data_IF_468922257001
#
_entry.id   IF_468922257001
#
_cell.length_a   1.000
_cell.length_b   1.000
_cell.length_c   1.000
_cell.angle_alpha   90.00
_cell.angle_beta   90.00
_cell.angle_gamma   90.00
#
_symmetry.space_group_name_H-M   'P 1'
#
loop_
_entity.id
_entity.type
_entity.pdbx_description
1 polymer ?
#
# COMPACT_ATOMS: atom_id res chain seq x y z
N UNK A 1 -0.38 14.24 -8.77
CA UNK A 1 0.80 15.05 -8.74
C UNK A 1 0.35 15.68 -10.28
N UNK A 2 0.78 14.64 -11.24
CA UNK A 2 0.50 15.10 -13.17
C UNK A 2 -0.36 16.08 -13.11
N UNK A 3 -1.64 15.78 -12.95
CA UNK A 3 -2.74 16.47 -13.68
C UNK A 3 -2.88 18.00 -12.83
N UNK A 4 -2.02 18.56 -11.90
CA UNK A 4 -1.74 19.53 -11.69
C UNK A 4 -0.27 20.26 -12.87
N UNK A 5 -0.13 20.01 -13.61
CA UNK A 5 1.32 19.95 -14.28
C UNK A 5 0.94 19.96 -15.38
N UNK A 6 -0.28 19.18 -16.22
CA UNK A 6 -0.65 19.00 -17.63
C UNK A 6 -1.54 19.85 -18.24
N UNK A 7 -1.55 19.78 -19.86
CA UNK A 7 -2.39 20.49 -19.80
C UNK A 7 -3.18 19.96 -21.69
N UNK A 8 -3.99 20.31 -22.29
CA UNK A 8 -4.52 19.65 -23.54
C UNK A 8 -4.86 18.38 -23.00
N UNK A 9 -4.74 17.43 -24.17
CA UNK A 9 -5.13 16.04 -24.65
C UNK A 9 -4.26 14.82 -23.38
N UNK A 10 -3.17 15.34 -23.04
CA UNK A 10 -2.30 14.95 -21.46
C UNK A 10 -3.23 14.99 -20.28
N UNK A 11 -3.99 15.88 -20.01
CA UNK A 11 -4.35 16.31 -18.89
C UNK A 11 -6.14 15.49 -19.17
N UNK A 12 -6.71 15.79 -20.09
CA UNK A 12 -7.90 15.29 -20.28
C UNK A 12 -7.56 13.25 -20.49
N UNK A 13 -6.37 12.48 -21.03
CA UNK A 13 -6.29 11.43 -20.63
C UNK A 13 -6.14 11.13 -19.00
N UNK A 14 -5.57 11.79 -18.44
CA UNK A 14 -5.50 11.94 -16.51
C UNK A 14 -6.58 11.94 -16.13
N UNK A 15 -7.69 12.62 -16.91
CA UNK A 15 -8.69 13.24 -15.95
C UNK A 15 -9.51 12.10 -16.35
N UNK A 16 -9.55 11.31 -17.62
CA UNK A 16 -10.61 10.43 -18.06
C UNK A 16 -10.37 9.29 -17.46
N UNK A 17 -8.90 8.99 -16.58
CA UNK A 17 -8.95 7.33 -15.93
C UNK A 17 -9.22 7.56 -15.19
N UNK A 18 -8.33 8.77 -14.22
CA UNK A 18 -8.98 9.17 -12.54
C UNK A 18 -10.43 9.23 -12.33
N UNK A 19 -10.97 9.92 -12.92
CA UNK A 19 -12.54 10.17 -12.72
C UNK A 19 -12.72 11.32 -12.47
N UNK A 20 -11.87 12.36 -12.31
CA UNK A 20 -12.30 13.45 -11.39
C UNK A 20 -10.89 14.48 -11.74
N UNK A 21 -10.94 15.59 -11.75
CA UNK A 21 -10.50 17.27 -11.92
C UNK A 21 -9.55 17.60 -10.18
N UNK A 22 -8.38 17.56 -10.28
CA UNK A 22 -7.39 18.07 -8.85
C UNK A 22 -7.66 19.38 -8.70
N UNK A 23 -8.33 20.08 -9.53
CA UNK A 23 -8.91 21.38 -9.32
C UNK A 23 -10.13 21.92 -8.71
N UNK A 24 -11.01 21.01 -8.74
CA UNK A 24 -12.51 21.09 -8.20
C UNK A 24 -12.04 20.10 -6.56
N UNK A 25 -11.08 19.12 -6.91
CA UNK A 25 -11.64 18.29 -5.26
C UNK A 25 -9.94 18.42 -4.85
N UNK A 26 -9.32 19.33 -4.98
CA UNK A 26 -7.59 19.63 -4.19
C UNK A 26 -7.78 19.58 -3.03
N UNK A 27 -8.99 19.96 -2.47
CA UNK A 27 -9.01 20.47 -0.66
C UNK A 27 -9.68 19.02 0.28
N UNK A 28 -10.64 17.96 -0.28
CA UNK A 28 -10.97 16.85 -0.28
C UNK A 28 -9.49 16.34 -0.36
N UNK A 29 -8.49 16.22 -1.72
CA UNK A 29 -7.39 15.03 -1.51
C UNK A 29 -6.56 15.65 -0.51
N UNK A 30 -6.06 16.70 -0.11
CA UNK A 30 -5.09 17.06 0.81
C UNK A 30 -6.23 16.52 2.04
N UNK A 31 -7.07 16.65 2.66
CA UNK A 31 -7.85 16.18 3.65
C UNK A 31 -7.84 14.80 4.12
N UNK A 32 -8.30 13.67 2.67
CA UNK A 32 -7.56 12.67 2.86
C UNK A 32 -6.19 12.34 2.67
N UNK A 33 -5.07 12.80 2.52
CA UNK A 33 -3.72 12.83 2.52
C UNK A 33 -3.35 12.77 3.94
N UNK A 34 -3.82 14.22 4.76
CA UNK A 34 -3.40 14.59 5.42
C UNK A 34 -3.64 13.37 6.83
N UNK A 35 -5.08 13.09 6.30
CA UNK A 35 -6.10 12.00 7.39
C UNK A 35 -4.83 10.74 7.59
N UNK A 36 -4.11 9.82 6.40
CA UNK A 36 -3.23 9.32 5.97
C UNK A 36 -2.21 9.11 6.76
N UNK A 37 -1.53 10.25 6.94
CA UNK A 37 0.00 10.13 7.16
C UNK A 37 -0.37 11.13 9.05
N UNK A 38 -1.27 11.12 9.38
CA UNK A 38 -1.27 11.72 10.81
C UNK A 38 -1.32 10.95 11.70
N UNK A 39 -0.18 11.56 12.49
CA UNK A 39 0.35 10.94 13.84
C UNK A 39 -0.67 10.50 15.01
N UNK A 40 -2.00 11.38 14.55
CA UNK A 40 -3.23 10.75 15.33
C UNK A 40 -4.00 9.29 14.67
N UNK A 41 -3.51 9.04 13.85
CA UNK A 41 -3.81 7.41 13.72
C UNK A 41 -2.64 6.15 14.55
N UNK A 42 -1.87 7.16 15.33
CA UNK A 42 -0.56 6.14 15.99
C UNK A 42 0.52 5.43 15.34
N UNK A 43 -0.13 4.77 14.20
CA UNK A 43 0.49 3.76 13.23
C UNK A 43 0.64 4.74 12.43
N UNK A 44 1.60 4.57 11.80
CA UNK A 44 2.55 5.36 11.17
C UNK A 44 2.97 5.00 9.79
N UNK A 45 1.94 5.89 8.78
CA UNK A 45 2.29 5.66 7.38
C UNK A 45 2.88 6.57 6.69
N UNK A 46 4.36 6.31 6.37
CA UNK A 46 5.39 7.21 5.76
C UNK A 46 4.67 7.27 4.41
N UNK A 47 4.87 8.15 3.64
CA UNK A 47 4.58 8.14 2.07
C UNK A 47 5.66 9.43 1.40
N UNK A 48 6.47 9.09 0.90
CA UNK A 48 7.58 10.05 0.34
C UNK A 48 7.27 9.99 -1.25
N UNK A 49 6.53 11.36 -1.86
CA UNK A 49 5.85 11.79 -2.82
C UNK A 49 7.28 12.83 -3.61
N UNK A 50 7.67 12.67 -4.81
CA UNK A 50 8.87 13.37 -5.32
C UNK A 50 7.93 13.62 -6.42
N UNK A 51 8.72 14.64 -7.35
CA UNK A 51 8.54 15.11 -8.85
C UNK A 51 10.08 15.97 -9.14
N UNK A 52 10.62 15.03 -10.14
CA UNK A 52 12.23 15.65 -9.95
C UNK A 52 12.14 15.88 -11.94
N UNK A 53 12.41 17.21 -11.96
CA UNK A 53 12.73 17.73 -13.12
C UNK A 53 13.92 18.09 -13.79
N UNK A 54 14.24 17.75 -15.14
CA UNK A 54 15.81 18.15 -15.51
C UNK A 54 16.02 19.70 -15.19
N UNK A 55 17.77 19.81 -14.69
CA UNK A 55 17.75 20.68 -14.24
C UNK A 55 18.32 21.75 -15.82
N UNK A 56 18.19 23.24 -15.54
CA UNK A 56 17.72 24.22 -16.54
C UNK A 56 16.63 24.95 -16.51
N UNK A 57 15.43 23.72 -16.24
CA UNK A 57 14.03 24.26 -16.45
C UNK A 57 13.28 25.41 -15.57
N UNK A 58 12.45 26.44 -15.67
CA UNK A 58 12.03 27.09 -15.07
C UNK A 58 10.73 26.79 -14.46
N UNK A 59 10.77 25.96 -13.35
CA UNK A 59 9.60 25.48 -12.57
C UNK A 59 8.27 26.70 -12.81
N UNK A 60 7.16 26.51 -12.80
CA UNK A 60 6.00 27.28 -12.17
C UNK A 60 5.53 27.37 -10.93
N UNK A 61 5.75 28.24 -10.32
CA UNK A 61 5.62 28.24 -9.24
C UNK A 61 4.10 27.82 -8.18
N UNK A 62 3.07 28.09 -9.07
CA UNK A 62 1.99 26.99 -8.44
C UNK A 62 1.94 25.84 -8.35
N UNK A 63 2.74 25.07 -9.55
CA UNK A 63 3.11 23.67 -9.69
C UNK A 63 3.77 23.07 -8.46
N UNK A 64 4.71 23.47 -8.17
CA UNK A 64 5.62 23.21 -6.61
C UNK A 64 4.65 23.25 -6.15
N UNK A 65 4.02 24.88 -5.58
CA UNK A 65 3.44 24.93 -3.98
C UNK A 65 2.09 23.98 -4.05
N UNK A 66 1.09 23.84 -5.33
CA UNK A 66 0.16 22.79 -5.21
C UNK A 66 0.17 21.58 -5.01
N UNK A 67 1.40 20.96 -5.26
CA UNK A 67 2.01 19.90 -5.09
C UNK A 67 2.16 19.53 -3.77
N UNK A 68 3.00 20.74 -3.00
CA UNK A 68 3.37 20.11 -1.59
C UNK A 68 2.18 20.58 -1.12
N UNK A 69 1.47 21.28 -1.48
CA UNK A 69 -0.10 21.52 -0.34
C UNK A 69 -1.10 20.11 -0.61
N UNK A 70 -1.34 19.85 -1.71
CA UNK A 70 -2.17 18.78 -1.91
C UNK A 70 -1.97 17.33 -1.44
N UNK A 71 -0.56 17.20 -2.19
CA UNK A 71 0.30 15.41 -2.29
C UNK A 71 1.21 15.46 -1.45
N UNK A 72 1.73 16.47 -0.67
CA UNK A 72 2.93 16.08 0.63
C UNK A 72 4.34 16.15 -0.81
N UNK A 73 4.08 16.21 -1.88
CA UNK A 73 5.12 16.21 -3.35
C UNK A 73 6.04 16.81 -3.19
N UNK A 74 7.27 16.57 -2.85
CA UNK A 74 8.50 17.63 -3.45
C UNK A 74 8.47 17.88 -4.94
N UNK A 75 9.02 18.84 -5.21
CA UNK A 75 9.05 19.14 -6.79
C UNK A 75 10.29 19.72 -6.80
N UNK A 76 11.48 18.87 -7.69
CA UNK A 76 12.82 19.86 -7.76
C UNK A 76 13.40 19.29 -8.53
N UNK A 77 14.81 20.70 -8.99
CA UNK A 77 15.36 19.71 -10.12
C UNK A 77 16.82 19.10 -9.70
N UNK A 78 16.26 18.04 -10.89
CA UNK A 78 18.18 17.07 -10.92
C UNK A 78 18.70 16.99 -12.19
N UNK A 79 20.05 16.78 -11.79
CA UNK A 79 21.01 17.20 -12.84
C UNK A 79 21.16 16.00 -13.72
N UNK A 80 20.26 14.81 -14.53
CA UNK A 80 20.56 13.92 -15.01
C UNK A 80 21.12 13.78 -16.23
N UNK A 81 22.15 15.68 -16.59
CA UNK A 81 23.22 14.85 -17.48
C UNK A 81 24.27 14.01 -16.82
N UNK A 82 24.72 14.33 -15.53
CA UNK A 82 25.25 12.88 -14.48
C UNK A 82 24.39 11.96 -13.84
N UNK A 83 23.92 10.72 -14.58
CA UNK A 83 22.95 9.75 -13.87
C UNK A 83 23.35 9.48 -12.44
N UNK A 84 24.51 9.07 -12.48
CA UNK A 84 25.35 9.01 -11.04
C UNK A 84 24.64 9.65 -10.05
N UNK A 85 25.19 11.38 -9.96
CA UNK A 85 24.76 11.87 -8.82
C UNK A 85 23.34 12.39 -9.28
N UNK A 86 22.53 12.05 -9.96
CA UNK A 86 21.06 11.91 -10.04
C UNK A 86 20.70 11.33 -9.19
N UNK A 87 21.11 10.02 -9.31
CA UNK A 87 20.85 8.59 -8.62
C UNK A 87 21.21 8.55 -7.03
N UNK A 88 22.12 9.33 -6.92
CA UNK A 88 22.32 8.98 -5.09
C UNK A 88 21.31 10.21 -4.74
N UNK A 89 21.24 11.26 -5.46
CA UNK A 89 20.90 12.51 -5.03
C UNK A 89 18.96 12.14 -4.31
N UNK A 90 18.70 11.22 -5.53
CA UNK A 90 17.28 10.94 -5.53
C UNK A 90 16.79 9.75 -4.42
N UNK A 91 18.09 8.84 -4.36
CA UNK A 91 18.53 7.14 -3.91
C UNK A 91 18.16 7.88 -2.14
N UNK A 92 19.39 9.10 -1.73
CA UNK A 92 19.57 9.74 0.07
C UNK A 92 17.93 10.51 -0.10
N UNK A 93 17.37 10.96 -0.99
CA UNK A 93 16.30 12.02 -0.54
C UNK A 93 15.20 11.08 0.21
N UNK A 94 14.90 9.85 -1.21
CA UNK A 94 13.86 8.50 -0.61
C UNK A 94 14.19 8.33 0.64
N UNK A 95 15.57 7.86 1.25
CA UNK A 95 15.99 6.98 2.36
C UNK A 95 15.74 8.30 3.01
N UNK A 96 16.15 9.53 3.21
CA UNK A 96 15.57 10.30 4.47
C UNK A 96 13.94 10.17 4.49
N UNK A 97 13.08 10.73 4.00
CA UNK A 97 12.00 11.11 3.62
C UNK A 97 11.28 9.58 4.32
N UNK A 98 11.64 8.14 3.71
CA UNK A 98 11.57 6.95 4.38
C UNK A 98 12.12 6.37 5.99
N UNK A 99 13.06 7.13 6.52
CA UNK A 99 13.64 7.25 7.66
C UNK A 99 14.89 6.26 7.85
N UNK A 100 15.48 5.87 6.53
CA UNK A 100 16.15 4.36 6.04
C UNK A 100 15.55 3.25 5.77
N UNK A 101 13.95 3.46 6.19
CA UNK A 101 13.67 1.86 5.55
C UNK A 101 13.21 1.89 3.83
N UNK A 102 14.14 2.64 3.23
CA UNK A 102 14.06 2.65 1.44
C UNK A 102 15.16 3.21 1.07
N UNK A 103 16.16 1.88 0.89
CA UNK A 103 17.52 2.68 0.75
C UNK A 103 17.73 3.33 -0.57
N UNK A 104 17.21 2.34 -1.89
CA UNK A 104 17.48 2.70 -3.29
C UNK A 104 15.94 2.32 -4.06
N UNK A 105 15.91 3.24 -5.02
CA UNK A 105 14.94 3.30 -5.91
C UNK A 105 15.27 3.49 -6.93
N UNK A 106 16.36 4.26 -7.87
CA UNK A 106 17.26 4.07 -8.95
C UNK A 106 18.20 3.75 -8.98
N UNK A 107 19.02 3.02 -10.49
CA UNK A 107 20.45 2.53 -10.76
C UNK A 107 20.75 3.87 -11.88
N UNK A 108 22.07 3.97 -12.26
CA UNK A 108 22.17 4.90 -13.11
C UNK A 108 21.72 4.24 -14.39
N UNK A 109 21.94 2.86 -14.80
CA UNK A 109 21.15 1.91 -16.14
C UNK A 109 19.60 2.64 -15.89
N UNK A 110 18.95 2.91 -15.39
CA UNK A 110 17.73 3.11 -15.57
C UNK A 110 17.50 4.46 -16.39
N UNK A 111 18.55 5.33 -15.67
CA UNK A 111 18.53 6.94 -16.32
C UNK A 111 19.46 6.65 -18.01
N UNK A 112 18.92 7.72 -18.49
CA UNK A 112 19.22 8.11 -20.05
C UNK A 112 19.57 9.64 -19.91
N UNK A 113 20.80 10.12 -19.60
CA UNK A 113 21.61 11.23 -19.65
C UNK A 113 20.63 12.23 -20.39
N UNK A 114 20.63 11.84 -21.52
CA UNK A 114 20.05 12.80 -22.89
C UNK A 114 18.73 12.98 -22.76
N UNK A 115 17.60 11.71 -22.75
CA UNK A 115 16.70 11.98 -22.63
C UNK A 115 15.73 12.07 -21.70
N UNK A 116 16.32 11.76 -20.15
CA UNK A 116 15.52 12.10 -19.35
C UNK A 116 14.96 13.29 -18.79
N UNK A 117 13.93 13.94 -18.34
CA UNK A 117 13.22 14.78 -18.47
C UNK A 117 12.28 15.48 -17.37
N UNK A 118 11.41 14.27 -17.08
CA UNK A 118 10.89 14.30 -15.90
C UNK A 118 10.71 12.64 -15.02
N UNK A 119 10.66 12.76 -13.97
CA UNK A 119 10.93 11.39 -13.29
C UNK A 119 10.03 11.51 -11.78
N UNK A 120 9.57 10.43 -11.58
CA UNK A 120 8.42 10.28 -10.73
C UNK A 120 8.60 9.51 -9.97
N UNK A 121 8.36 9.74 -8.13
CA UNK A 121 8.57 8.66 -7.48
C UNK A 121 7.52 8.71 -6.71
N UNK A 122 6.93 7.84 -5.66
CA UNK A 122 6.17 7.48 -5.16
C UNK A 122 6.91 6.23 -3.91
N UNK A 123 7.32 6.65 -2.76
CA UNK A 123 7.69 5.30 -1.84
C UNK A 123 6.63 5.10 -0.57
N UNK A 124 6.58 4.17 -0.35
CA UNK A 124 5.38 4.04 0.86
C UNK A 124 5.69 3.19 1.96
N UNK A 125 5.83 3.60 2.64
CA UNK A 125 6.62 2.04 3.60
C UNK A 125 5.63 2.40 4.92
N UNK A 126 4.77 1.37 5.56
CA UNK A 126 3.86 1.56 6.85
C UNK A 126 4.98 1.03 8.12
N UNK A 127 4.63 1.57 9.26
CA UNK A 127 4.70 1.09 10.39
C UNK A 127 3.29 0.98 11.16
N UNK A 128 3.31 -0.13 12.14
CA UNK A 128 2.05 -0.13 12.44
C UNK A 128 2.17 -1.04 14.12
N UNK A 129 1.25 -1.13 15.20
CA UNK A 129 1.54 -2.70 16.32
C UNK A 129 0.31 -2.60 15.99
N UNK A 130 0.30 -4.19 16.07
CA UNK A 130 -1.08 -5.00 16.42
C UNK A 130 -1.58 -4.32 17.20
N UNK A 131 -3.36 -4.27 17.20
CA UNK A 131 -3.98 -4.41 18.58
C UNK A 131 -3.80 -5.11 19.67
N UNK A 132 -3.43 -7.00 18.73
CA UNK A 132 -3.53 -7.97 19.75
C UNK A 132 -2.15 -8.57 19.22
N UNK A 133 -0.83 -8.05 19.70
CA UNK A 133 0.15 -8.48 19.29
C UNK A 133 0.17 -10.45 19.46
N UNK A 134 1.15 -10.88 18.45
CA UNK A 134 1.87 -12.16 18.11
C UNK A 134 2.57 -12.60 19.72
N UNK A 135 2.95 -13.56 20.02
CA UNK A 135 3.68 -13.97 21.05
C UNK A 135 4.60 -14.66 20.35
N UNK A 136 6.01 -14.21 20.53
CA UNK A 136 7.37 -14.72 19.90
C UNK A 136 7.21 -16.47 19.78
N UNK A 137 6.77 -16.41 21.44
CA UNK A 137 7.36 -18.17 21.59
C UNK A 137 6.26 -18.87 20.99
N UNK A 138 5.14 -18.17 20.33
CA UNK A 138 4.11 -19.18 19.30
C UNK A 138 4.98 -18.89 18.12
N UNK A 139 5.68 -18.15 17.88
CA UNK A 139 6.31 -18.16 16.30
C UNK A 139 7.06 -19.52 15.69
N UNK A 140 6.66 -20.32 14.93
CA UNK A 140 7.06 -21.75 14.89
C UNK A 140 7.35 -21.77 13.40
N UNK A 141 8.05 -22.41 12.61
CA UNK A 141 8.93 -22.77 11.29
C UNK A 141 6.81 -24.48 10.83
N UNK A 142 6.79 -23.71 10.09
CA UNK A 142 5.39 -24.80 9.20
C UNK A 142 6.02 -24.38 7.94
N UNK A 143 4.92 -25.72 7.45
CA UNK A 143 4.98 -25.80 5.82
C UNK A 143 4.07 -24.90 4.63
N UNK A 144 4.96 -23.94 3.97
CA UNK A 144 4.09 -23.07 3.24
C UNK A 144 4.01 -23.93 1.70
N UNK A 145 3.46 -24.02 0.93
CA UNK A 145 3.31 -24.26 -0.45
C UNK A 145 2.80 -23.08 -1.54
N UNK A 146 4.00 -22.94 -1.75
CA UNK A 146 3.98 -21.69 -2.75
C UNK A 146 3.30 -22.53 -4.39
N UNK A 147 3.24 -21.51 -4.94
CA UNK A 147 2.03 -21.10 -6.39
C UNK A 147 2.95 -21.98 -7.06
N UNK A 148 4.08 -22.65 -6.90
CA UNK A 148 4.56 -23.45 -7.55
C UNK A 148 4.35 -25.18 -7.70
N UNK A 149 3.55 -24.94 -6.80
CA UNK A 149 3.20 -26.43 -5.79
C UNK A 149 4.59 -26.80 -4.76
N UNK A 150 5.59 -26.14 -4.53
CA UNK A 150 6.69 -26.40 -3.59
C UNK A 150 6.27 -26.33 -2.40
N UNK A 151 6.99 -26.75 -0.80
CA UNK A 151 6.84 -26.65 0.31
C UNK A 151 7.61 -26.18 0.69
N UNK A 152 8.07 -25.15 1.51
CA UNK A 152 8.72 -24.60 2.18
C UNK A 152 9.14 -24.42 4.06
N UNK A 153 9.91 -24.58 4.90
CA UNK A 153 9.48 -24.38 6.00
C UNK A 153 9.88 -22.82 6.34
N UNK A 154 8.70 -22.05 6.81
CA UNK A 154 8.68 -20.43 6.96
C UNK A 154 8.13 -20.39 8.39
N UNK A 155 8.74 -19.35 9.13
CA UNK A 155 7.81 -19.00 10.29
C UNK A 155 7.05 -18.19 10.26
N UNK A 156 5.95 -18.78 10.86
CA UNK A 156 4.46 -18.72 10.86
C UNK A 156 4.17 -17.46 12.05
N UNK A 157 3.84 -16.77 12.50
CA UNK A 157 3.11 -16.42 13.70
C UNK A 157 1.92 -16.82 14.08
N UNK A 158 1.63 -16.96 15.38
CA UNK A 158 0.42 -17.57 15.66
C UNK A 158 -0.36 -17.02 16.89
N UNK A 159 -1.33 -16.84 17.10
CA UNK A 159 -2.24 -15.66 18.22
C UNK A 159 -3.83 -16.85 18.02
N UNK A 160 -4.08 -16.98 19.16
CA UNK A 160 -5.40 -16.95 19.70
C UNK A 160 -6.19 -16.18 20.28
N UNK A 161 -7.00 -15.51 19.34
CA UNK A 161 -7.74 -14.28 19.96
C UNK A 161 -9.18 -13.95 18.86
N UNK A 162 -10.10 -12.59 19.26
CA UNK A 162 -11.35 -12.62 18.08
C UNK A 162 -10.66 -11.56 17.37
N UNK A 163 -11.11 -11.79 16.23
CA UNK A 163 -10.89 -11.06 14.87
C UNK A 163 -12.52 -11.23 14.03
N UNK A 164 -12.87 -10.16 13.14
CA UNK A 164 -13.45 -10.42 12.16
C UNK A 164 -13.00 -10.66 10.97
N UNK A 165 -14.09 -11.95 10.58
CA UNK A 165 -13.75 -12.94 9.32
C UNK A 165 -15.75 -13.02 9.07
N UNK A 166 -15.19 -13.62 7.75
CA UNK A 166 -15.99 -14.06 6.46
C UNK A 166 -15.36 -14.96 5.48
N UNK A 167 -17.13 -14.87 5.04
CA UNK A 167 -16.17 -15.87 3.58
C UNK A 167 -17.67 -15.40 2.69
N UNK A 168 -16.87 -15.60 1.17
CA UNK A 168 -18.10 -15.13 0.30
C UNK A 168 -17.47 -15.67 -1.17
N UNK A 169 -18.11 -15.72 -2.16
CA UNK A 169 -18.09 -16.38 -3.43
C UNK A 169 -17.76 -15.28 -4.60
N UNK A 170 -17.00 -15.67 -5.39
CA UNK A 170 -17.00 -14.95 -6.96
C UNK A 170 -17.98 -15.12 -7.76
N UNK A 171 -18.00 -14.67 -9.04
CA UNK A 171 -19.51 -14.93 -9.50
C UNK A 171 -19.56 -15.96 -10.31
N UNK A 172 -18.67 -16.76 -10.13
CA UNK A 172 -17.41 -18.34 -10.91
C UNK A 172 -17.74 -19.05 -9.74
N UNK A 173 -18.69 -19.45 -8.47
CA UNK A 173 -19.05 -20.18 -7.43
C UNK A 173 -17.44 -20.11 -6.41
N UNK A 174 -16.47 -19.78 -6.79
CA UNK A 174 -15.36 -19.87 -5.97
C UNK A 174 -15.34 -19.15 -4.56
N UNK A 175 -15.27 -19.74 -3.91
CA UNK A 175 -15.27 -19.09 -2.45
C UNK A 175 -13.85 -19.06 -2.32
N UNK A 176 -13.78 -17.90 -0.87
CA UNK A 176 -12.64 -17.59 -0.41
C UNK A 176 -13.19 -16.72 0.90
N UNK A 177 -12.15 -16.89 1.97
CA UNK A 177 -12.11 -16.51 3.16
C UNK A 177 -11.17 -15.18 3.50
N UNK A 178 -12.18 -14.39 4.51
CA UNK A 178 -11.37 -13.24 4.50
C UNK A 178 -11.59 -12.52 6.35
N UNK A 179 -10.42 -11.88 6.41
CA UNK A 179 -9.85 -11.80 8.16
C UNK A 179 -9.48 -10.36 7.99
N UNK A 180 -9.46 -9.74 8.88
CA UNK A 180 -9.49 -8.00 9.47
C UNK A 180 -8.72 -8.31 10.64
N UNK A 181 -7.58 -7.91 10.78
CA UNK A 181 -6.51 -8.00 11.78
C UNK A 181 -5.96 -6.01 12.11
N UNK A 182 -6.60 -5.80 13.12
CA UNK A 182 -6.67 -4.42 13.08
C UNK A 182 -5.32 -4.01 13.80
N UNK A 183 -4.76 -2.66 13.63
CA UNK A 183 -3.75 -2.23 14.28
C UNK A 183 -4.51 -1.65 15.48
N UNK A 184 -3.49 -1.34 16.41
CA UNK A 184 -3.60 -0.32 17.56
C UNK A 184 -4.16 0.99 17.71
N UNK A 185 -3.82 1.62 16.89
CA UNK A 185 -4.72 2.65 16.16
C UNK A 185 -5.79 2.70 16.03
N UNK A 186 -6.52 1.54 15.25
CA UNK A 186 -7.92 1.50 15.56
C UNK A 186 -8.47 2.21 13.85
N UNK A 187 -7.62 2.93 13.58
CA UNK A 187 -7.79 3.66 11.70
C UNK A 187 -7.26 2.77 10.99
N UNK A 188 -6.36 1.35 11.29
CA UNK A 188 -5.71 0.43 9.80
C UNK A 188 -5.99 -0.42 10.22
N UNK A 189 -6.36 -0.90 9.09
CA UNK A 189 -6.46 -2.44 9.27
C UNK A 189 -5.46 -3.47 8.44
N UNK A 190 -5.31 -4.57 8.42
CA UNK A 190 -4.78 -5.33 7.62
C UNK A 190 -6.14 -6.18 7.21
N UNK A 191 -6.61 -6.65 5.43
CA UNK A 191 -7.59 -7.50 5.28
C UNK A 191 -6.80 -8.14 4.32
N UNK A 192 -6.87 -9.42 4.85
CA UNK A 192 -6.72 -11.18 4.44
C UNK A 192 -7.56 -11.78 3.77
N UNK A 193 -7.45 -11.88 2.21
CA UNK A 193 -8.09 -12.94 1.68
C UNK A 193 -7.29 -14.14 1.28
N UNK A 194 -7.72 -15.17 1.10
CA UNK A 194 -7.22 -16.29 0.64
C UNK A 194 -8.57 -17.44 0.05
N UNK A 195 -8.07 -18.02 -1.09
CA UNK A 195 -9.06 -18.74 -1.27
C UNK A 195 -9.38 -20.03 -0.04
N UNK A 196 -10.68 -20.39 -0.41
CA UNK A 196 -11.28 -21.72 0.94
C UNK A 196 -10.68 -22.76 0.72
N UNK A 197 -10.79 -23.11 -0.64
CA UNK A 197 -10.12 -24.66 -1.43
C UNK A 197 -8.43 -24.38 -2.23
N UNK A 198 -7.88 -25.23 -1.49
CA UNK A 198 -6.44 -25.11 -1.60
C UNK A 198 -5.91 -25.45 -3.32
N UNK A 199 -6.79 -26.30 -4.04
CA UNK A 199 -7.15 -26.41 -5.38
C UNK A 199 -7.73 -24.85 -6.36
N UNK A 200 -7.96 -23.58 -5.76
CA UNK A 200 -8.33 -22.53 -6.32
C UNK A 200 -7.31 -21.32 -6.63
N UNK A 201 -6.49 -21.52 -7.72
CA UNK A 201 -5.46 -20.30 -7.93
C UNK A 201 -6.22 -19.12 -7.59
N UNK A 202 -5.42 -18.19 -7.00
CA UNK A 202 -5.40 -16.59 -5.96
C UNK A 202 -5.83 -15.62 -7.83
N UNK A 203 -5.63 -16.31 -8.73
CA UNK A 203 -5.68 -15.17 -9.80
C UNK A 203 -7.10 -15.71 -10.44
N UNK A 204 -7.78 -16.24 -9.80
CA UNK A 204 -9.22 -16.16 -10.07
C UNK A 204 -9.78 -15.73 -9.27
N UNK A 205 -9.53 -15.42 -7.94
CA UNK A 205 -10.37 -14.37 -6.87
C UNK A 205 -9.64 -12.63 -7.53
N UNK A 206 -8.27 -12.61 -7.38
CA UNK A 206 -8.15 -11.00 -7.40
C UNK A 206 -9.41 -10.26 -8.73
N UNK A 207 -9.53 -10.72 -9.67
CA UNK A 207 -9.99 -10.04 -10.94
C UNK A 207 -11.03 -9.42 -10.16
N UNK A 208 -11.88 -10.21 -9.29
CA UNK A 208 -12.90 -9.50 -8.58
C UNK A 208 -13.45 -9.30 -7.39
N UNK A 209 -12.04 -8.45 -7.15
CA UNK A 209 -11.61 -7.43 -5.63
C UNK A 209 -12.25 -6.25 -6.14
N UNK A 210 -12.59 -5.14 -5.50
CA UNK A 210 -13.00 -4.51 -5.71
C UNK A 210 -12.67 -3.33 -4.56
N UNK A 211 -13.18 -2.11 -4.52
CA UNK A 211 -13.74 -0.77 -3.52
C UNK A 211 -14.82 -2.14 -2.70
N UNK A 212 -15.77 -1.83 -3.74
CA UNK A 212 -17.08 -2.36 -3.73
C UNK A 212 -17.32 -4.01 -2.91
N UNK A 213 -16.09 -4.34 -3.24
CA UNK A 213 -16.36 -6.22 -2.67
C UNK A 213 -15.98 -6.11 -0.98
N UNK A 214 -14.58 -4.42 -1.07
CA UNK A 214 -14.37 -4.65 0.24
C UNK A 214 -15.49 -3.90 1.09
N UNK A 215 -16.11 -3.09 0.74
CA UNK A 215 -17.11 -2.79 1.48
C UNK A 215 -18.22 -3.54 1.64
N UNK A 216 -18.43 -4.48 1.44
CA UNK A 216 -19.25 -5.79 1.13
C UNK A 216 -18.80 -7.08 2.31
N UNK A 217 -17.08 -6.93 2.18
CA UNK A 217 -16.83 -7.86 3.18
C UNK A 217 -16.75 -7.04 4.94
N UNK A 218 -16.70 -5.32 4.74
CA UNK A 218 -16.94 -5.43 6.00
C UNK A 218 -17.91 -4.89 6.85
N UNK A 219 -19.33 -5.49 5.70
CA UNK A 219 -20.73 -5.36 6.10
C UNK A 219 -20.74 -6.81 6.67
N UNK A 220 -20.28 -7.61 5.58
CA UNK A 220 -20.67 -9.20 6.64
C UNK A 220 -19.81 -10.00 7.41
N UNK A 221 -17.95 -9.56 7.78
CA UNK A 221 -17.67 -9.69 8.75
C UNK A 221 -18.01 -9.73 10.10
N UNK A 222 -17.88 -11.02 10.68
CA UNK A 222 -18.36 -11.21 11.74
C UNK A 222 -17.54 -11.61 13.41
N UNK A 223 -17.60 -11.27 14.41
CA UNK A 223 -16.08 -11.21 15.31
C UNK A 223 -16.38 -12.96 15.62
N UNK A 224 -15.44 -13.14 15.47
CA UNK A 224 -15.39 -14.23 15.79
C UNK A 224 -13.93 -15.15 16.63
N UNK A 225 -14.01 -16.05 17.86
CA UNK A 225 -12.80 -16.46 18.41
C UNK A 225 -12.40 -17.64 17.11
N UNK A 226 -10.55 -16.85 16.77
CA UNK A 226 -10.31 -18.14 15.57
C UNK A 226 -8.45 -18.09 15.97
N UNK A 227 -8.36 -18.99 15.87
CA UNK A 227 -6.32 -19.36 15.71
C UNK A 227 -6.10 -18.81 14.28
N UNK A 228 -5.66 -17.59 14.31
CA UNK A 228 -4.76 -16.79 13.30
C UNK A 228 -3.32 -17.26 13.30
N UNK A 229 -2.82 -17.94 12.15
CA UNK A 229 -1.63 -18.16 11.79
C UNK A 229 -1.33 -17.52 10.39
N UNK A 230 0.04 -16.80 10.37
CA UNK A 230 -0.11 -15.93 9.09
C UNK A 230 1.91 -15.97 9.27
N UNK A 231 2.67 -16.13 7.75
CA UNK A 231 3.91 -15.67 7.43
C UNK A 231 4.37 -14.19 8.54
N UNK A 232 5.58 -14.61 8.94
CA UNK A 232 6.40 -13.59 9.10
C UNK A 232 7.33 -13.32 7.83
N UNK A 233 7.08 -12.14 7.40
CA UNK A 233 7.97 -11.46 6.29
C UNK A 233 8.15 -10.12 6.33
N UNK A 234 8.95 -9.97 4.63
CA UNK A 234 9.12 -8.58 4.82
C UNK A 234 8.99 -8.33 3.11
N UNK A 235 8.42 -7.76 2.51
CA UNK A 235 7.85 -7.76 1.22
C UNK A 235 8.49 -6.54 0.73
N UNK A 236 9.13 -6.18 0.17
CA UNK A 236 9.89 -5.10 -0.88
C UNK A 236 9.37 -5.11 -2.32
N UNK A 237 8.31 -4.59 -2.89
CA UNK A 237 8.15 -3.95 -4.69
C UNK A 237 8.79 -3.05 -5.08
N UNK A 238 9.18 -2.95 -5.99
CA UNK A 238 9.13 -1.91 -7.16
C UNK A 238 8.63 -1.91 -8.10
N UNK A 239 7.81 -0.97 -8.46
CA UNK A 239 7.07 -0.94 -10.01
C UNK A 239 7.03 -0.10 -10.78
N UNK A 240 7.48 -0.12 -11.99
CA UNK A 240 7.35 0.71 -13.30
C UNK A 240 6.00 0.89 -13.38
N UNK A 241 5.15 2.05 -13.14
CA UNK A 241 3.49 2.31 -13.54
C UNK A 241 3.16 2.85 -14.94
N UNK A 242 4.04 3.12 -15.87
CA UNK A 242 4.73 3.46 -17.25
C UNK A 242 3.52 2.50 -18.16
N UNK A 243 3.83 0.97 -18.30
CA UNK A 243 2.96 -0.31 -19.19
C UNK A 243 1.89 0.35 -18.63
N UNK A 244 1.57 -0.42 -17.07
CA UNK A 244 -0.17 -0.24 -16.38
C UNK A 244 -0.61 0.64 -17.32
N UNK A 245 -0.36 2.43 -17.10
CA UNK A 245 -0.65 3.56 -17.25
C UNK A 245 -1.15 3.77 -18.63
N UNK A 246 -0.75 3.05 -19.20
CA UNK A 246 -0.50 3.17 -20.83
C UNK A 246 -1.82 2.18 -21.16
N UNK A 247 -1.86 0.68 -20.58
CA UNK A 247 -3.24 0.01 -20.63
C UNK A 247 -4.27 0.39 -19.99
N UNK A 248 -4.17 1.49 -19.56
CA UNK A 248 -5.57 2.39 -18.69
C UNK A 248 -5.81 3.47 -19.67
N UNK A 249 -5.22 3.97 -20.96
CA UNK A 249 -5.36 5.09 -21.63
C UNK A 249 -4.74 6.32 -21.23
N UNK A 250 -3.29 6.48 -20.65
CA UNK A 250 -2.24 7.26 -20.21
C UNK A 250 -1.51 7.13 -21.44
N UNK A 251 -1.27 7.83 -21.88
CA UNK A 251 -0.48 7.79 -23.42
C UNK A 251 0.36 8.84 -23.64
N UNK A 252 -0.24 10.22 -23.60
CA UNK A 252 0.38 11.37 -24.34
C UNK A 252 1.85 11.73 -23.51
N UNK A 253 1.37 11.25 -22.19
CA UNK A 253 2.29 12.02 -21.12
C UNK A 253 3.88 11.13 -21.27
N UNK A 254 3.88 10.32 -21.89
CA UNK A 254 5.06 9.56 -22.14
C UNK A 254 5.95 9.48 -23.90
N UNK A 255 5.12 10.11 -24.32
CA UNK A 255 5.41 10.60 -26.03
C UNK A 255 6.30 11.93 -25.71
N UNK A 256 7.68 12.15 -26.25
CA UNK A 256 8.55 13.18 -25.99
C UNK A 256 7.82 14.61 -27.38
N UNK A 257 7.37 13.66 -28.08
CA UNK A 257 6.28 14.89 -29.30
C UNK A 257 4.95 15.35 -28.87
N UNK A 258 4.03 14.62 -28.13
CA UNK A 258 3.05 14.53 -27.74
C UNK A 258 2.61 14.86 -26.13
N UNK A 259 3.69 15.25 -25.23
CA UNK A 259 3.42 15.24 -23.70
C UNK A 259 2.88 16.62 -23.62
N UNK A 260 2.16 17.32 -23.24
CA UNK A 260 2.00 18.45 -22.83
C UNK A 260 2.02 19.03 -21.39
N UNK A 261 3.10 19.23 -20.91
CA UNK A 261 3.19 19.85 -19.77
C UNK A 261 3.69 21.39 -19.59
N UNK A 262 2.79 21.91 -20.40
CA UNK A 262 2.81 23.44 -20.15
C UNK A 262 2.52 24.29 -18.24
N UNK A 263 1.73 23.60 -17.71
CA UNK A 263 2.13 24.11 -15.95
C UNK A 263 3.14 23.63 -15.65
N UNK A 264 3.67 22.75 -15.90
CA UNK A 264 5.49 22.91 -15.28
C UNK A 264 6.51 23.60 -15.50
N UNK A 265 6.46 23.58 -16.91
CA UNK A 265 7.37 24.74 -17.61
C UNK A 265 7.24 25.05 -19.35
N UNK A 266 6.64 25.86 -19.47
CA UNK A 266 6.46 26.44 -20.80
C UNK A 266 7.91 27.04 -21.50
N UNK A 267 8.76 26.80 -21.15
CA UNK A 267 10.12 27.30 -22.21
C UNK A 267 10.61 25.86 -22.90
N UNK A 268 10.33 24.75 -22.81
CA UNK A 268 10.50 22.83 -23.14
C UNK A 268 9.54 22.30 -23.24
N UNK A 269 9.68 21.51 -24.20
CA UNK A 269 8.74 19.69 -23.97
C UNK A 269 9.52 19.23 -22.99
N UNK A 270 8.52 18.97 -21.93
CA UNK A 270 8.93 17.88 -21.39
C UNK A 270 7.68 16.74 -21.17
N UNK A 271 8.43 15.42 -21.01
CA UNK A 271 7.47 14.05 -20.82
C UNK A 271 7.74 13.22 -19.79
N UNK A 272 7.23 12.22 -19.15
CA UNK A 272 7.58 11.10 -18.31
C UNK A 272 7.82 10.70 -18.58
N UNK A 273 9.82 10.31 -18.10
CA UNK A 273 10.58 9.37 -18.14
C UNK A 273 10.36 8.20 -17.70
N UNK A 274 10.31 8.12 -16.05
CA UNK A 274 10.38 7.47 -15.47
C UNK A 274 8.84 7.44 -14.63
N UNK A 275 8.21 6.62 -14.03
CA UNK A 275 7.18 7.06 -13.18
C UNK A 275 7.49 5.86 -11.72
N UNK A 276 8.18 5.22 -11.03
CA UNK A 276 8.30 4.26 -10.14
C UNK A 276 7.42 4.50 -8.71
N UNK A 277 7.02 3.67 -8.22
CA UNK A 277 6.74 2.97 -7.23
C UNK A 277 7.27 2.12 -5.90
N UNK A 278 7.67 2.29 -5.14
CA UNK A 278 8.00 1.70 -4.38
C UNK A 278 7.13 1.11 -3.16
N UNK A 279 7.03 0.02 -2.77
CA UNK A 279 6.17 -0.16 -1.82
C UNK A 279 7.19 -1.00 -0.50
N UNK A 280 7.39 -0.93 0.80
CA UNK A 280 7.76 -2.00 1.64
C UNK A 280 6.74 -1.83 2.67
N UNK A 281 6.61 -3.36 3.16
CA UNK A 281 6.26 -3.88 4.03
C UNK A 281 6.55 -5.16 5.40
N UNK A 282 6.35 -4.61 6.89
CA UNK A 282 7.15 -5.99 7.24
C UNK A 282 6.09 -6.60 8.08
N UNK A 283 6.19 -7.72 8.11
CA UNK A 283 5.01 -8.50 9.09
C UNK A 283 5.59 -8.79 10.60
N UNK A 284 5.51 -8.64 11.77
CA UNK A 284 6.33 -9.34 12.97
C UNK A 284 4.95 -9.85 14.10
N UNK A 285 5.81 -9.68 15.22
CA UNK A 285 5.03 -10.01 16.03
C UNK A 285 4.32 -9.00 16.58
N UNK A 286 4.95 -8.19 16.98
CA UNK A 286 4.61 -6.49 17.25
C UNK A 286 3.94 -5.97 16.24
N UNK A 287 3.64 -5.94 14.94
CA UNK A 287 3.15 -4.82 14.09
C UNK A 287 3.90 -5.07 12.97
N UNK A 288 3.56 -3.93 12.30
CA UNK A 288 4.32 -3.89 11.30
C UNK A 288 5.48 -3.22 11.49
N UNK A 289 6.77 -3.69 11.89
CA UNK A 289 8.33 -3.12 12.15
C UNK A 289 8.08 -2.57 13.50
N UNK A 290 8.48 -3.07 14.49
CA UNK A 290 9.21 -2.27 15.68
C UNK A 290 10.50 -3.32 16.01
N UNK A 291 12.00 -2.38 15.53
CA UNK A 291 13.17 -2.78 16.17
C UNK A 291 13.76 -2.38 17.23
N UNK A 292 13.93 -2.68 18.34
CA UNK A 292 14.46 -2.68 19.56
C UNK A 292 14.35 -1.19 20.11
N UNK A 293 14.12 -1.08 21.27
CA UNK A 293 14.22 -1.94 22.55
C UNK A 293 13.79 -1.25 23.71
N UNK A 294 12.81 -1.89 24.84
CA UNK A 294 12.25 -1.99 25.86
C UNK A 294 11.23 -2.84 26.68
N UNK A 295 12.04 -4.10 27.00
CA UNK A 295 11.52 -4.80 28.27
C UNK A 295 11.01 -3.98 29.31
N UNK A 296 9.36 -4.11 29.27
CA UNK A 296 9.04 -4.02 30.51
C UNK A 296 7.56 -4.72 30.51
N UNK A 297 7.27 -6.30 31.59
CA UNK A 297 6.45 -6.44 31.37
C UNK A 297 5.51 -5.65 32.77
N UNK A 298 4.18 -4.88 31.79
CA UNK A 298 3.14 -4.02 32.50
C UNK A 298 2.32 -5.67 32.94
N UNK A 299 2.63 -6.25 33.80
CA UNK A 299 1.43 -7.09 34.65
C UNK A 299 0.37 -6.06 35.36
N UNK A 300 -0.83 -5.67 34.72
CA UNK A 300 -1.75 -4.84 35.44
C UNK A 300 -3.14 -6.17 35.44
N UNK A 301 -3.27 -6.89 36.59
CA UNK A 301 -4.06 -7.94 36.93
C UNK A 301 -5.50 -6.44 37.19
N UNK A 302 -6.39 -6.79 36.67
CA UNK A 302 -7.55 -6.29 36.89
C UNK A 302 -8.56 -7.26 36.34
N UNK A 303 -9.46 -7.18 37.81
CA UNK A 303 -10.66 -8.11 38.10
C UNK A 303 -11.89 -7.91 37.09
N UNK A 304 -12.65 -9.29 36.70
CA UNK A 304 -13.89 -8.98 36.04
C UNK A 304 -15.21 -8.16 36.69
N UNK A 305 -15.54 -7.46 35.89
CA UNK A 305 -16.78 -7.13 36.42
C UNK A 305 -18.21 -6.82 34.53
N UNK A 306 -19.08 -7.22 35.28
CA UNK A 306 -19.88 -7.59 33.66
C UNK A 306 -20.74 -6.14 33.74
N UNK A 307 -21.10 -5.81 32.61
CA UNK A 307 -22.28 -5.51 32.01
C UNK A 307 -22.96 -3.99 32.37
N UNK A 308 -23.20 -3.70 31.39
CA UNK A 308 -24.61 -3.02 30.87
C UNK A 308 -24.43 -1.35 29.78
N UNK A 309 -25.28 -1.61 28.81
CA UNK A 309 -25.87 -0.35 27.95
C UNK A 309 -25.70 -0.23 26.46
N UNK A 310 -26.27 -0.32 25.74
CA UNK A 310 -26.25 -0.24 23.80
C UNK A 310 -25.16 1.33 23.89
N UNK A 311 -23.99 1.29 22.91
CA UNK A 311 -24.13 2.72 22.08
C UNK A 311 -24.18 2.26 20.46
N UNK A 312 -25.39 2.84 19.91
CA UNK A 312 -25.76 2.83 19.01
C UNK A 312 -24.50 2.51 17.81
N UNK A 313 -24.03 1.81 17.02
CA UNK A 313 -22.76 1.88 16.04
C UNK A 313 -23.15 3.88 15.08
N UNK A 314 -22.70 4.36 15.32
CA UNK A 314 -22.44 5.58 14.70
C UNK A 314 -21.80 5.33 12.86
N UNK A 315 -22.07 5.38 11.88
CA UNK A 315 -21.44 4.83 10.30
C UNK A 315 -20.70 5.62 10.51
N UNK A 316 -19.22 5.37 10.49
CA UNK A 316 -18.28 6.66 10.16
C UNK A 316 -17.05 5.69 9.30
N UNK A 317 -17.05 5.70 8.22
CA UNK A 317 -16.20 4.77 7.27
C UNK A 317 -15.34 5.71 6.75
N UNK A 318 -13.79 5.65 7.50
CA UNK A 318 -12.61 6.82 7.41
C UNK A 318 -11.13 5.88 7.27
N UNK A 319 -11.65 4.52 7.45
CA UNK A 319 -10.54 3.55 7.58
C UNK A 319 -9.44 3.05 6.66
N UNK A 320 -8.23 3.47 6.57
CA UNK A 320 -7.41 2.17 5.52
C UNK A 320 -6.74 1.20 5.49
N UNK A 321 -7.06 -0.04 4.50
CA UNK A 321 -6.58 -1.00 4.40
C UNK A 321 -5.65 -1.63 3.56
N UNK A 322 -4.81 -2.09 4.32
CA UNK A 322 -3.55 -2.76 3.56
C UNK A 322 -4.65 -4.32 3.07
N UNK A 323 -4.45 -4.91 2.11
CA UNK A 323 -4.78 -5.60 1.44
C UNK A 323 -3.73 -6.98 0.64
N UNK A 324 -3.42 -7.67 1.96
CA UNK A 324 -2.35 -8.72 1.24
C UNK A 324 -3.23 -9.88 0.21
N UNK A 325 -3.14 -9.86 -0.73
CA UNK A 325 -3.71 -11.51 -1.15
C UNK A 325 -2.94 -12.72 -0.62
N UNK A 326 -2.96 -13.94 -0.42
CA UNK A 326 -2.06 -14.99 0.10
C UNK A 326 -2.36 -16.22 -0.91
N UNK A 327 -1.77 -16.91 -1.25
CA UNK A 327 -1.82 -18.00 -2.05
C UNK A 327 -1.98 -19.07 -1.03
N UNK A 328 -2.94 -19.91 -0.56
CA UNK A 328 -3.05 -21.07 0.50
C UNK A 328 -2.96 -22.33 -0.47
N UNK A 329 -1.64 -23.10 -0.20
CA UNK A 329 -2.11 -24.50 -0.22
C UNK A 329 -2.07 -24.92 1.06
N UNK A 330 -2.62 -25.69 1.60
CA UNK A 330 -2.84 -26.06 3.40
C UNK A 330 -3.41 -25.40 4.24
N UNK A 331 -4.83 -26.50 4.40
CA UNK A 331 -5.72 -25.89 5.55
C UNK A 331 -5.78 -27.47 6.52
N UNK A 332 -5.56 -27.10 7.78
CA UNK A 332 -6.35 -28.30 8.64
C UNK A 332 -6.96 -27.55 9.40
N UNK A 333 -8.57 -28.20 9.90
CA UNK A 333 -9.20 -27.87 10.12
C UNK A 333 -10.39 -29.06 10.97
N UNK A 334 -9.71 -28.91 12.17
CA UNK A 334 -10.35 -29.48 13.31
C UNK A 334 -11.36 -29.27 13.77
N UNK A 335 -12.63 -29.75 13.76
CA UNK A 335 -14.38 -30.02 14.08
C UNK A 335 -14.95 -29.13 15.01
N UNK A 336 -14.10 -28.62 15.74
CA UNK A 336 -13.82 -27.51 17.09
C UNK A 336 -13.57 -26.38 17.12
N UNK A 337 -12.41 -25.90 16.44
CA UNK A 337 -11.97 -24.64 16.49
C UNK A 337 -11.51 -23.90 15.08
N UNK A 338 -12.29 -23.08 14.49
CA UNK A 338 -11.42 -22.21 13.34
C UNK A 338 -10.45 -22.06 13.07
N UNK A 339 -9.46 -22.74 12.60
CA UNK A 339 -8.00 -22.69 12.44
C UNK A 339 -7.90 -21.80 10.74
N UNK A 340 -7.44 -20.58 10.76
CA UNK A 340 -7.32 -19.97 9.64
C UNK A 340 -5.51 -19.86 9.44
N UNK A 341 -5.06 -21.22 8.44
CA UNK A 341 -3.63 -20.91 8.12
C UNK A 341 -3.63 -19.62 6.72
N UNK A 342 -3.09 -18.86 6.98
CA UNK A 342 -2.33 -17.96 6.18
C UNK A 342 -1.14 -18.38 5.28
N UNK A 343 -0.39 -19.38 5.00
CA UNK A 343 0.35 -19.80 4.42
C UNK A 343 0.51 -19.01 3.09
N UNK A 344 1.03 -18.38 2.73
CA UNK A 344 1.06 -17.36 1.00
C UNK A 344 2.16 -16.62 0.82
N UNK A 345 2.86 -16.88 -0.30
CA UNK A 345 3.80 -15.84 -0.77
C UNK A 345 3.04 -14.88 -1.51
N UNK A 346 3.37 -13.86 -0.91
CA UNK A 346 3.17 -12.41 -1.72
C UNK A 346 4.07 -12.39 -3.04
N UNK A 347 3.44 -12.66 -4.22
CA UNK A 347 3.49 -12.16 -5.87
C UNK A 347 3.48 -10.89 -5.34
N UNK A 348 4.42 -10.01 -5.23
CA UNK A 348 4.45 -8.46 -6.03
C UNK A 348 3.27 -7.68 -6.46
N UNK A 349 2.00 -7.47 -5.96
CA UNK A 349 1.05 -6.68 -6.32
C UNK A 349 0.73 -6.55 -4.39
N UNK A 350 1.50 -5.39 -3.84
CA UNK A 350 0.73 -4.53 -2.79
C UNK A 350 -0.30 -3.88 -3.71
N UNK A 351 -1.74 -3.69 -3.49
CA UNK A 351 -2.33 -2.74 -4.06
C UNK A 351 -2.93 -2.39 -2.73
N UNK A 352 -2.43 -0.65 -1.69
CA UNK A 352 -3.21 -0.09 -1.48
C UNK A 352 -4.54 0.14 -2.31
N UNK A 353 -5.49 0.11 -1.74
CA UNK A 353 -6.93 0.20 -1.92
C UNK A 353 -7.33 0.98 -1.08
N UNK A 354 -8.01 2.73 -1.68
CA UNK A 354 -8.39 3.78 -0.94
C UNK A 354 -10.18 3.40 -1.01
N UNK A 355 -10.83 3.45 0.10
CA UNK A 355 -12.17 3.36 0.07
C UNK A 355 -12.54 5.02 -0.12
N UNK A 356 -12.81 5.41 -1.39
CA UNK A 356 -13.30 6.58 -1.63
C UNK A 356 -15.05 6.42 -1.08
N UNK A 357 -15.35 7.42 -0.39
CA UNK A 357 -17.26 7.53 0.07
C UNK A 357 -17.49 8.21 -1.15
#
# INVERSE_FOLDING_TARGET
MLQLGADGRTKKQLTTVMRYGVNGVGKVLKKINKAIVSKKNKDIVTVANAVFVKNGFKMEVPFVTRNKDVFQCEVRNADFEDPASACDSINLWVRNETRGMIDSLLSPDLLDSVLTRLVLVNAVYFKGLWKSRFQPENTKKRTFVAADGKSYQVPMLAQLSVFRCGSTSTPSDLWYNFIELPYHGESISMLIALPTESSTPLSAIIPHISTKTIDSWMSTMVPKRVQVILPKFTAVAQTDLKEPLKVLGVTEMFDPSKANFAKITRSENLHVSHILQKAKIEVSEDGTKASAATSKPWVTRQRLALVRGPVLPVPSSNRCYVLSPLSSQGLWVDPQETVIDLGGYASTKLRAFYIDT
#
